data_IF_305309846523
#
_entry.id   IF_305309846523
#
_cell.length_a   1.000
_cell.length_b   1.000
_cell.length_c   1.000
_cell.angle_alpha   90.00
_cell.angle_beta   90.00
_cell.angle_gamma   90.00
#
_symmetry.space_group_name_H-M   'P 1'
#
loop_
_entity.id
_entity.type
_entity.pdbx_description
1 polymer ?
#
# COMPACT_ATOMS: atom_id res chain seq x y z
N UNK A 1 -44.63 -20.13 -29.91
CA UNK A 1 -45.00 -19.88 -31.01
C UNK A 1 -45.23 -18.29 -31.37
N UNK A 2 -43.57 -17.85 -31.75
CA UNK A 2 -44.01 -15.95 -32.28
C UNK A 2 -42.50 -16.22 -33.39
N UNK A 3 -42.73 -16.36 -34.34
CA UNK A 3 -41.54 -15.92 -35.62
C UNK A 3 -41.32 -14.48 -35.34
N UNK A 4 -40.02 -14.12 -34.83
CA UNK A 4 -39.64 -13.05 -34.64
C UNK A 4 -38.95 -13.36 -36.20
N UNK A 5 -39.36 -12.13 -37.34
CA UNK A 5 -39.01 -11.89 -38.41
C UNK A 5 -37.52 -10.82 -38.34
N UNK A 6 -36.33 -11.53 -38.47
CA UNK A 6 -34.91 -10.83 -38.25
C UNK A 6 -34.73 -10.90 -39.62
N UNK A 7 -34.28 -9.23 -40.41
CA UNK A 7 -34.26 -8.98 -41.33
C UNK A 7 -32.93 -9.69 -42.00
N UNK A 8 -33.14 -10.81 -43.30
CA UNK A 8 -31.61 -11.61 -43.55
C UNK A 8 -30.57 -10.72 -43.92
N UNK A 9 -30.91 -9.77 -44.30
CA UNK A 9 -29.96 -8.83 -44.91
C UNK A 9 -28.84 -8.29 -43.73
N UNK A 10 -29.39 -8.76 -42.36
CA UNK A 10 -28.84 -8.48 -40.82
C UNK A 10 -28.19 -10.03 -39.87
N UNK A 11 -28.55 -11.07 -40.83
CA UNK A 11 -27.96 -12.10 -39.87
C UNK A 11 -26.49 -11.97 -40.34
N UNK A 12 -25.79 -12.56 -39.49
CA UNK A 12 -24.36 -12.72 -39.83
C UNK A 12 -24.38 -13.91 -40.88
N UNK A 13 -24.13 -13.60 -41.88
CA UNK A 13 -23.53 -14.78 -43.30
C UNK A 13 -22.76 -15.69 -42.48
N UNK A 14 -23.16 -16.97 -42.16
CA UNK A 14 -22.45 -18.21 -41.42
C UNK A 14 -21.21 -17.73 -41.12
N UNK A 15 -21.15 -18.55 -39.52
CA UNK A 15 -19.81 -18.49 -39.01
C UNK A 15 -18.95 -19.59 -39.40
N UNK A 16 -18.41 -18.90 -40.68
CA UNK A 16 -17.27 -19.95 -41.13
C UNK A 16 -16.20 -19.76 -39.83
N UNK A 17 -16.17 -21.26 -39.69
CA UNK A 17 -14.67 -21.66 -38.89
C UNK A 17 -13.40 -21.08 -39.92
N UNK A 18 -13.11 -20.00 -40.02
CA UNK A 18 -12.17 -19.30 -40.90
C UNK A 18 -11.33 -18.87 -39.79
N UNK A 19 -10.32 -19.47 -39.17
CA UNK A 19 -8.83 -18.27 -39.16
C UNK A 19 -8.73 -17.41 -40.20
N UNK A 20 -9.06 -16.09 -39.98
CA UNK A 20 -9.02 -15.33 -40.94
C UNK A 20 -7.97 -15.77 -41.89
N UNK A 21 -8.04 -15.66 -43.78
CA UNK A 21 -7.31 -15.99 -44.32
C UNK A 21 -6.97 -14.54 -44.98
N UNK A 22 -5.73 -14.12 -44.62
CA UNK A 22 -5.76 -12.50 -44.39
C UNK A 22 -5.23 -12.88 -46.00
N UNK A 23 -5.95 -11.99 -46.95
CA UNK A 23 -5.45 -11.87 -47.98
C UNK A 23 -3.82 -12.23 -48.49
N UNK A 24 -3.12 -12.82 -49.32
CA UNK A 24 -1.92 -13.02 -49.71
C UNK A 24 -1.24 -11.89 -50.03
N UNK A 25 -0.38 -11.34 -49.01
CA UNK A 25 0.09 -10.12 -49.58
C UNK A 25 1.82 -10.79 -50.11
N UNK A 26 2.12 -10.49 -50.61
CA UNK A 26 3.69 -11.16 -51.11
C UNK A 26 4.74 -10.60 -50.14
N UNK A 27 4.72 -9.91 -49.03
CA UNK A 27 5.05 -9.44 -47.94
C UNK A 27 4.71 -10.15 -46.66
N UNK A 28 5.44 -10.63 -46.13
CA UNK A 28 5.06 -11.80 -44.77
C UNK A 28 5.02 -10.47 -43.26
N UNK A 29 5.71 -9.25 -43.51
CA UNK A 29 5.64 -8.02 -42.64
C UNK A 29 4.70 -7.01 -42.96
N UNK A 30 3.87 -7.15 -44.07
CA UNK A 30 2.93 -6.23 -44.16
C UNK A 30 1.67 -5.99 -42.91
N UNK A 31 1.52 -4.89 -42.90
CA UNK A 31 0.01 -4.79 -41.85
C UNK A 31 -0.86 -5.21 -42.80
N UNK A 32 -1.45 -6.08 -41.70
CA UNK A 32 -2.82 -6.94 -42.27
C UNK A 32 -3.83 -5.87 -42.07
N UNK A 33 -4.01 -4.19 -41.57
CA UNK A 33 -5.19 -3.71 -41.05
C UNK A 33 -5.84 -4.07 -39.79
N UNK A 34 -6.60 -3.11 -39.59
CA UNK A 34 -8.10 -3.59 -38.96
C UNK A 34 -8.72 -4.44 -39.50
N UNK A 35 -9.15 -5.41 -38.29
CA UNK A 35 -10.78 -6.45 -38.68
C UNK A 35 -11.34 -5.75 -39.47
N UNK A 36 -12.83 -6.39 -39.77
CA UNK A 36 -13.89 -5.67 -40.00
C UNK A 36 -14.34 -5.45 -38.77
N UNK A 37 -15.49 -4.35 -38.87
CA UNK A 37 -16.22 -4.30 -37.24
C UNK A 37 -17.38 -5.22 -37.54
N UNK A 38 -17.69 -5.67 -36.96
CA UNK A 38 -18.58 -6.59 -36.05
C UNK A 38 -19.47 -6.14 -35.70
N UNK A 39 -21.35 -5.59 -36.05
CA UNK A 39 -22.23 -4.77 -35.26
C UNK A 39 -22.76 -6.02 -34.36
N UNK A 40 -22.92 -5.10 -33.01
CA UNK A 40 -23.08 -6.08 -31.76
C UNK A 40 -24.91 -6.18 -31.49
N UNK A 41 -25.40 -7.43 -31.58
CA UNK A 41 -27.30 -7.84 -31.65
C UNK A 41 -27.59 -6.32 -31.18
N UNK A 42 -27.72 -5.77 -30.28
CA UNK A 42 -27.93 -4.25 -29.36
C UNK A 42 -28.03 -3.10 -30.86
N UNK A 43 -27.00 -3.04 -31.78
CA UNK A 43 -26.95 -2.09 -32.29
C UNK A 43 -28.02 -2.65 -33.78
N UNK A 44 -28.36 -3.38 -33.51
CA UNK A 44 -29.34 -3.78 -34.87
C UNK A 44 -30.61 -3.73 -34.71
N UNK A 45 -30.93 -4.29 -33.31
CA UNK A 45 -32.44 -4.96 -32.51
C UNK A 45 -32.72 -3.54 -31.62
N UNK A 46 -33.41 -2.56 -31.53
CA UNK A 46 -33.38 -1.50 -30.88
C UNK A 46 -34.28 -2.26 -28.99
N UNK A 47 -34.96 -3.13 -29.52
CA UNK A 47 -35.44 -3.80 -28.48
C UNK A 47 -34.42 -4.36 -27.52
N UNK A 48 -33.54 -5.14 -28.18
CA UNK A 48 -32.53 -5.63 -27.31
C UNK A 48 -31.83 -4.61 -26.91
N UNK A 49 -31.25 -3.07 -27.37
CA UNK A 49 -30.79 -2.40 -26.64
C UNK A 49 -31.56 -1.82 -25.65
N UNK A 50 -32.92 -1.42 -25.64
CA UNK A 50 -33.80 -1.19 -24.44
C UNK A 50 -33.86 -1.89 -23.37
N UNK A 51 -33.58 -3.75 -23.62
CA UNK A 51 -33.20 -4.44 -22.12
C UNK A 51 -32.06 -3.84 -21.62
N UNK A 52 -30.96 -3.79 -22.60
CA UNK A 52 -30.00 -3.85 -21.69
C UNK A 52 -29.56 -2.64 -20.96
N UNK A 53 -30.15 -1.33 -21.94
CA UNK A 53 -30.37 -0.04 -21.10
C UNK A 53 -31.01 -0.22 -19.70
N UNK A 54 -32.52 -1.22 -19.92
CA UNK A 54 -32.78 -1.27 -18.41
C UNK A 54 -32.11 -1.97 -17.14
N UNK A 55 -31.27 -3.05 -17.86
CA UNK A 55 -30.49 -3.61 -17.02
C UNK A 55 -29.07 -2.98 -16.46
N UNK A 56 -28.74 -1.75 -17.09
CA UNK A 56 -27.58 -1.07 -16.84
C UNK A 56 -27.94 0.25 -15.49
N UNK A 57 -29.70 0.48 -15.77
CA UNK A 57 -30.11 1.49 -15.29
C UNK A 57 -30.50 1.23 -13.71
N UNK A 58 -31.04 -0.62 -13.96
CA UNK A 58 -31.22 -1.07 -12.84
C UNK A 58 -30.06 -1.77 -11.79
N UNK A 59 -29.01 -1.52 -12.25
CA UNK A 59 -27.28 -1.81 -11.21
C UNK A 59 -28.01 -0.38 -10.91
N UNK A 60 -27.68 0.57 -12.00
CA UNK A 60 -26.82 2.21 -11.45
C UNK A 60 -28.24 2.22 -10.19
N UNK A 61 -29.35 1.77 -10.41
CA UNK A 61 -30.37 2.09 -8.93
C UNK A 61 -30.26 1.04 -7.74
N UNK A 62 -29.86 0.00 -7.89
CA UNK A 62 -29.31 -0.37 -6.82
C UNK A 62 -27.96 -0.06 -6.37
N UNK A 63 -27.18 0.01 -6.75
CA UNK A 63 -25.65 1.12 -6.00
C UNK A 63 -26.86 2.51 -5.47
N UNK A 64 -27.65 2.92 -5.95
CA UNK A 64 -28.14 3.97 -5.61
C UNK A 64 -29.00 4.01 -4.23
N UNK A 65 -29.52 2.65 -4.06
CA UNK A 65 -30.14 2.28 -3.23
C UNK A 65 -29.28 1.65 -1.90
N UNK A 66 -28.23 1.24 -2.42
CA UNK A 66 -27.06 0.25 -1.30
C UNK A 66 -26.35 1.25 -0.61
N UNK A 67 -25.96 2.48 -1.73
CA UNK A 67 -25.67 3.88 -0.63
C UNK A 67 -26.47 4.85 -0.13
N UNK A 68 -27.70 4.42 -0.13
CA UNK A 68 -28.57 4.80 0.87
C UNK A 68 -28.76 4.32 2.21
N UNK A 69 -28.56 2.97 1.66
CA UNK A 69 -28.47 1.74 2.95
C UNK A 69 -27.54 1.54 3.86
N UNK A 70 -26.16 2.18 3.10
CA UNK A 70 -25.14 2.72 4.25
C UNK A 70 -24.74 3.55 4.76
N UNK A 71 -25.82 4.69 4.42
CA UNK A 71 -25.92 6.41 4.87
C UNK A 71 -26.98 5.67 6.56
N UNK A 72 -28.22 4.88 5.75
CA UNK A 72 -29.08 4.54 6.84
C UNK A 72 -28.40 3.53 7.88
N UNK A 73 -27.64 2.67 7.58
CA UNK A 73 -26.79 1.90 8.59
C UNK A 73 -26.14 2.20 9.13
N UNK A 74 -25.35 3.15 8.66
CA UNK A 74 -24.38 4.09 9.82
C UNK A 74 -25.18 4.91 11.07
N UNK A 75 -26.15 5.14 10.44
CA UNK A 75 -27.17 5.90 11.80
C UNK A 75 -28.14 4.56 12.80
N UNK A 76 -28.55 4.46 12.39
CA UNK A 76 -29.35 2.78 12.96
C UNK A 76 -28.49 2.42 14.08
N UNK A 77 -27.29 1.69 13.53
CA UNK A 77 -26.75 0.69 14.18
C UNK A 77 -25.48 1.39 15.19
N UNK A 78 -25.70 0.43 16.43
CA UNK A 78 -24.49 1.06 17.39
C UNK A 78 -23.18 0.46 17.23
N UNK A 79 -22.37 0.89 17.76
CA UNK A 79 -21.18 0.30 17.29
C UNK A 79 -21.04 -0.90 18.45
N UNK A 80 -21.25 -0.89 19.91
CA UNK A 80 -21.29 -1.98 20.40
C UNK A 80 -21.93 -3.06 20.31
N UNK A 81 -22.84 -2.89 19.51
CA UNK A 81 -24.22 -4.21 18.69
C UNK A 81 -23.47 -5.17 18.11
N UNK A 82 -23.54 -6.38 18.82
CA UNK A 82 -23.04 -8.15 18.15
C UNK A 82 -23.68 -8.98 17.98
N UNK A 83 -24.40 -8.99 16.27
CA UNK A 83 -25.69 -9.89 16.11
C UNK A 83 -24.50 -11.50 15.49
N UNK A 84 -25.75 -12.67 15.48
CA UNK A 84 -24.89 -13.63 14.96
C UNK A 84 -26.06 -13.63 13.74
N UNK A 85 -24.89 -13.85 12.67
CA UNK A 85 -24.79 -13.93 11.00
C UNK A 85 -24.33 -15.09 10.59
N UNK A 86 -25.23 -16.34 10.29
CA UNK A 86 -24.37 -17.37 9.78
C UNK A 86 -23.68 -17.14 8.54
N UNK A 87 -22.41 -17.71 7.66
CA UNK A 87 -22.09 -18.67 8.33
C UNK A 87 -20.81 -17.73 9.50
N UNK A 88 -20.54 -16.48 9.30
CA UNK A 88 -19.80 -15.24 9.93
C UNK A 88 -19.41 -15.11 11.87
N UNK A 89 -20.58 -16.05 11.90
CA UNK A 89 -20.64 -16.15 13.65
C UNK A 89 -21.03 -14.56 14.32
N UNK A 90 -20.52 -14.55 15.54
CA UNK A 90 -20.81 -13.01 16.29
C UNK A 90 -19.90 -12.07 15.47
N UNK A 91 -20.65 -11.18 14.56
CA UNK A 91 -20.08 -9.90 14.14
C UNK A 91 -20.59 -8.59 14.36
N UNK A 92 -19.86 -7.67 14.68
CA UNK A 92 -20.67 -6.32 14.93
C UNK A 92 -21.42 -6.03 13.68
N UNK A 93 -22.91 -5.51 13.83
CA UNK A 93 -24.03 -5.77 13.41
C UNK A 93 -23.98 -3.94 11.83
N UNK A 94 -22.82 -2.98 12.69
CA UNK A 94 -22.27 -2.05 11.79
C UNK A 94 -21.53 -2.03 10.95
N UNK A 95 -20.39 -2.72 11.57
CA UNK A 95 -19.57 -3.17 10.11
C UNK A 95 -19.86 -3.84 8.98
N UNK A 96 -20.30 -4.95 9.42
CA UNK A 96 -20.75 -5.57 8.40
C UNK A 96 -21.97 -5.12 7.67
N UNK A 97 -22.74 -4.36 8.55
CA UNK A 97 -23.91 -3.43 7.43
C UNK A 97 -23.52 -2.89 6.53
N UNK A 98 -22.38 -2.21 6.72
CA UNK A 98 -21.49 -1.09 6.18
C UNK A 98 -20.75 -1.62 5.10
N UNK A 99 -20.19 -2.43 5.31
CA UNK A 99 -18.98 -3.14 4.73
C UNK A 99 -20.11 -4.18 3.47
N UNK A 100 -21.30 -4.57 3.61
CA UNK A 100 -22.41 -5.17 2.73
C UNK A 100 -22.58 -3.68 1.84
N UNK A 101 -23.43 -3.24 2.51
CA UNK A 101 -23.93 -2.10 1.94
C UNK A 101 -22.64 -1.25 0.45
N UNK A 102 -21.79 -0.61 1.60
CA UNK A 102 -20.62 -0.16 0.64
C UNK A 102 -20.40 -1.30 -0.63
N UNK A 103 -19.75 -2.23 -0.26
CA UNK A 103 -19.54 -2.94 -1.64
C UNK A 103 -20.55 -3.32 -2.46
N UNK A 104 -21.79 -3.80 -2.24
CA UNK A 104 -22.98 -3.38 -3.08
C UNK A 104 -22.85 -2.51 -3.37
N UNK A 105 -22.81 -1.12 -3.36
CA UNK A 105 -23.10 -0.31 -4.05
C UNK A 105 -21.61 0.29 -5.43
N UNK A 106 -20.18 0.00 -4.70
CA UNK A 106 -19.34 0.30 -5.77
C UNK A 106 -18.99 -1.25 -6.75
N UNK A 107 -19.86 -2.39 -6.20
CA UNK A 107 -19.58 -3.51 -7.02
C UNK A 107 -21.11 -3.32 -8.21
N UNK A 108 -22.19 -2.42 -8.15
CA UNK A 108 -23.05 -2.06 -8.71
C UNK A 108 -22.61 -1.28 -9.81
N UNK A 109 -22.17 -0.28 -9.54
CA UNK A 109 -21.37 1.02 -9.84
C UNK A 109 -20.58 0.67 -10.74
N UNK A 110 -19.28 -0.40 -10.72
CA UNK A 110 -18.48 -0.89 -11.43
C UNK A 110 -19.04 -1.62 -12.59
N UNK A 111 -19.89 -2.98 -12.21
CA UNK A 111 -20.74 -3.71 -12.95
C UNK A 111 -21.82 -3.04 -14.11
N UNK A 112 -22.38 -1.98 -13.95
CA UNK A 112 -23.11 -1.01 -14.60
C UNK A 112 -22.75 -0.23 -15.45
N UNK A 113 -21.25 0.19 -15.26
CA UNK A 113 -20.36 0.73 -16.11
C UNK A 113 -19.96 -0.51 -17.10
N UNK A 114 -19.12 -1.28 -17.10
CA UNK A 114 -18.45 -2.26 -17.71
C UNK A 114 -19.79 -2.70 -18.47
N UNK A 115 -21.43 -3.27 -18.13
CA UNK A 115 -21.97 -3.77 -18.91
C UNK A 115 -22.60 -2.14 -19.70
N UNK A 116 -22.85 -1.46 -19.56
CA UNK A 116 -22.92 -0.25 -20.65
C UNK A 116 -21.71 -0.52 -21.89
N UNK A 117 -20.79 -0.21 -21.25
CA UNK A 117 -19.40 -0.32 -21.97
C UNK A 117 -19.52 -1.40 -23.14
N UNK A 118 -19.71 -2.64 -22.77
CA UNK A 118 -19.65 -4.01 -23.66
C UNK A 118 -21.25 -3.86 -24.64
N UNK A 119 -22.15 -3.42 -24.10
CA UNK A 119 -23.95 -3.57 -24.89
C UNK A 119 -24.40 -2.14 -25.40
N UNK A 120 -23.64 -0.86 -25.10
CA UNK A 120 -24.44 0.47 -26.08
C UNK A 120 -23.18 1.26 -26.17
N UNK A 121 -22.00 1.29 -25.83
CA UNK A 121 -21.00 2.31 -25.75
C UNK A 121 -20.15 2.37 -27.12
N UNK A 122 -19.97 2.73 -28.03
CA UNK A 122 -19.22 2.21 -29.47
C UNK A 122 -18.08 1.19 -29.53
N UNK A 123 -17.63 0.66 -30.19
CA UNK A 123 -16.51 -0.62 -29.90
C UNK A 123 -16.00 -0.36 -31.13
N UNK A 124 -15.95 0.90 -31.84
CA UNK A 124 -15.35 0.68 -33.29
C UNK A 124 -13.57 1.09 -33.17
N UNK A 125 -12.59 0.00 -34.14
CA UNK A 125 -11.62 0.07 -33.92
C UNK A 125 -11.03 1.45 -34.59
N UNK A 126 -9.88 2.36 -33.97
CA UNK A 126 -9.72 3.28 -34.58
C UNK A 126 -8.32 3.71 -34.05
N UNK A 127 -7.66 3.09 -35.24
CA UNK A 127 -6.61 3.28 -35.40
C UNK A 127 -5.68 4.58 -35.33
N UNK A 128 -4.76 5.00 -34.12
CA UNK A 128 -4.46 6.18 -33.93
C UNK A 128 -2.54 6.35 -34.48
N UNK A 129 -2.36 6.99 -35.70
CA UNK A 129 -0.71 6.84 -35.98
C UNK A 129 0.19 7.36 -34.84
N UNK A 130 0.67 6.88 -33.78
CA UNK A 130 1.80 7.58 -33.26
C UNK A 130 2.46 8.34 -33.59
N UNK A 131 2.73 9.65 -33.44
CA UNK A 131 3.30 11.07 -33.92
C UNK A 131 4.53 10.36 -33.54
N UNK A 132 5.95 10.80 -34.69
CA UNK A 132 7.45 10.53 -34.53
C UNK A 132 7.95 11.26 -33.07
N UNK A 133 8.87 10.43 -32.95
CA UNK A 133 9.76 10.84 -31.52
C UNK A 133 10.40 12.17 -31.79
N UNK A 134 10.67 12.24 -32.96
CA UNK A 134 11.74 13.12 -33.41
C UNK A 134 10.80 14.77 -33.78
N UNK A 135 11.03 15.48 -33.55
CA UNK A 135 10.39 17.06 -34.21
C UNK A 135 10.99 16.75 -35.45
N UNK A 136 10.59 17.81 -36.53
CA UNK A 136 10.90 18.02 -38.28
C UNK A 136 12.20 18.72 -37.85
N UNK A 137 12.77 18.30 -38.64
CA UNK A 137 14.31 19.26 -39.01
C UNK A 137 14.28 20.63 -38.71
N UNK A 138 13.08 21.13 -39.58
CA UNK A 138 12.57 22.75 -39.59
C UNK A 138 12.38 23.14 -37.92
N UNK A 139 11.70 22.41 -37.64
CA UNK A 139 10.89 22.38 -35.90
C UNK A 139 12.28 22.46 -34.73
N UNK A 140 13.13 22.02 -35.20
CA UNK A 140 14.56 21.62 -34.22
C UNK A 140 15.13 22.82 -34.56
N UNK A 141 15.12 22.77 -35.86
CA UNK A 141 15.77 24.22 -36.33
C UNK A 141 15.59 25.17 -35.60
N UNK A 142 14.30 25.80 -35.94
CA UNK A 142 14.02 27.05 -35.19
C UNK A 142 13.76 26.99 -33.51
N UNK A 143 13.48 25.80 -33.27
CA UNK A 143 13.32 25.45 -31.56
C UNK A 143 14.86 26.42 -30.74
N UNK A 144 16.19 25.89 -31.82
CA UNK A 144 17.93 26.00 -31.59
C UNK A 144 17.69 27.34 -32.01
N UNK A 145 17.30 27.69 -33.03
CA UNK A 145 17.34 29.38 -33.35
C UNK A 145 16.60 30.53 -32.57
N UNK A 146 15.28 30.06 -31.75
CA UNK A 146 14.76 30.85 -30.79
C UNK A 146 16.06 30.82 -29.56
N UNK A 147 15.55 29.74 -28.96
CA UNK A 147 16.92 29.16 -27.97
C UNK A 147 17.72 30.03 -27.62
N UNK A 148 18.78 29.89 -28.86
CA UNK A 148 20.05 31.06 -29.20
C UNK A 148 19.98 32.40 -28.74
N UNK A 149 18.78 33.35 -30.06
CA UNK A 149 18.23 34.33 -29.79
C UNK A 149 17.57 35.05 -27.98
N UNK A 150 16.95 33.99 -27.69
CA UNK A 150 16.90 34.09 -26.07
C UNK A 150 17.80 34.08 -25.25
N UNK A 151 18.70 33.45 -25.65
CA UNK A 151 20.51 33.44 -24.92
C UNK A 151 20.92 34.47 -24.75
N UNK A 152 20.81 35.35 -26.18
CA UNK A 152 21.57 36.33 -26.41
C UNK A 152 20.84 37.27 -25.57
N UNK A 153 19.60 37.69 -26.00
CA UNK A 153 18.68 39.01 -25.64
C UNK A 153 18.85 38.71 -23.74
N UNK A 154 18.99 37.67 -23.39
CA UNK A 154 19.17 37.75 -21.90
C UNK A 154 20.26 38.59 -21.28
N UNK A 155 21.60 38.47 -22.27
CA UNK A 155 22.80 39.19 -21.97
C UNK A 155 23.24 38.15 -20.78
N UNK A 156 23.22 37.15 -20.06
CA UNK A 156 23.56 36.94 -18.78
C UNK A 156 24.64 36.68 -18.73
N UNK A 157 25.44 35.91 -19.86
CA UNK A 157 26.83 36.06 -19.94
C UNK A 157 27.87 37.03 -20.01
N UNK A 158 27.28 38.56 -20.05
CA UNK A 158 28.05 39.37 -19.92
C UNK A 158 27.46 40.26 -18.50
N UNK A 159 26.12 40.20 -18.13
CA UNK A 159 25.79 40.50 -16.69
C UNK A 159 26.52 39.92 -15.58
N UNK A 160 27.64 39.79 -15.04
CA UNK A 160 28.47 38.54 -14.36
C UNK A 160 27.90 38.94 -13.08
N UNK A 161 27.63 40.07 -12.28
CA UNK A 161 26.63 40.48 -10.90
C UNK A 161 25.37 39.80 -10.84
N UNK A 162 24.89 40.15 -11.64
CA UNK A 162 22.96 38.98 -11.82
C UNK A 162 23.32 37.59 -11.75
N UNK A 163 24.36 37.03 -12.61
CA UNK A 163 24.35 35.19 -13.23
C UNK A 163 25.26 34.70 -11.60
N UNK A 164 26.32 35.61 -10.94
CA UNK A 164 27.04 34.70 -9.65
C UNK A 164 25.76 35.35 -8.59
N UNK A 165 24.92 36.51 -8.67
CA UNK A 165 24.18 36.07 -7.63
C UNK A 165 23.05 35.28 -7.37
N UNK A 166 22.48 34.98 -8.71
CA UNK A 166 21.73 34.06 -9.22
C UNK A 166 22.11 32.55 -8.59
N UNK A 167 23.26 32.68 -8.73
CA UNK A 167 24.46 31.42 -8.48
C UNK A 167 24.12 30.96 -7.24
N UNK A 168 24.78 32.22 -6.20
CA UNK A 168 25.00 32.47 -4.94
C UNK A 168 23.24 31.87 -4.37
N UNK A 169 22.40 32.57 -4.77
CA UNK A 169 21.22 32.58 -4.60
C UNK A 169 20.58 30.99 -4.44
N UNK A 170 20.95 30.29 -5.61
CA UNK A 170 20.26 28.95 -5.74
C UNK A 170 21.13 27.95 -5.13
N UNK A 171 22.48 28.23 -4.80
CA UNK A 171 23.27 27.85 -3.79
C UNK A 171 23.02 27.52 -2.81
N UNK A 172 22.55 28.92 -2.05
CA UNK A 172 22.37 29.06 -0.53
C UNK A 172 20.80 28.27 -0.45
N UNK A 173 19.95 27.99 -1.19
CA UNK A 173 18.68 27.64 -0.64
C UNK A 173 18.70 25.86 -0.63
N UNK A 174 19.01 24.92 -0.98
CA UNK A 174 19.59 23.50 -0.50
C UNK A 174 19.82 23.26 1.26
N UNK A 175 20.79 24.70 1.59
CA UNK A 175 20.86 24.26 3.33
C UNK A 175 19.37 24.79 3.67
N UNK A 176 18.15 25.52 3.25
CA UNK A 176 17.19 25.35 3.91
C UNK A 176 16.81 23.75 4.49
N UNK A 177 16.92 23.34 3.37
CA UNK A 177 16.24 21.82 3.11
C UNK A 177 17.53 20.82 4.55
N UNK A 178 18.91 21.09 4.77
CA UNK A 178 19.16 20.56 5.68
C UNK A 178 18.77 21.39 7.15
N UNK A 179 18.49 22.66 7.39
CA UNK A 179 18.39 22.44 8.46
C UNK A 179 16.72 21.74 8.51
N UNK A 180 15.50 21.90 7.77
CA UNK A 180 14.22 21.56 7.91
C UNK A 180 14.57 19.88 8.00
N UNK A 181 15.48 19.10 7.58
CA UNK A 181 15.93 17.22 7.60
C UNK A 181 16.62 17.32 8.90
N UNK A 182 16.79 18.11 9.05
CA UNK A 182 17.95 18.07 11.16
C UNK A 182 17.01 17.81 12.02
N UNK A 183 15.91 19.00 11.87
CA UNK A 183 14.44 18.51 12.37
C UNK A 183 13.55 17.48 12.34
N UNK A 184 13.82 16.87 11.77
CA UNK A 184 13.30 15.31 11.63
C UNK A 184 13.62 14.36 12.64
N UNK A 185 14.64 14.74 13.21
CA UNK A 185 14.74 13.34 14.15
C UNK A 185 15.77 13.86 15.31
N UNK A 186 15.90 13.47 16.66
CA UNK A 186 17.24 13.54 17.75
C UNK A 186 18.74 13.58 16.98
N UNK A 187 19.59 14.04 17.18
CA UNK A 187 20.73 13.67 16.82
C UNK A 187 21.53 13.06 17.48
N UNK A 188 22.31 12.17 16.50
CA UNK A 188 22.74 11.10 17.13
C UNK A 188 23.49 10.80 18.39
N UNK A 189 23.20 10.45 19.52
CA UNK A 189 23.29 10.34 20.66
C UNK A 189 23.84 9.06 21.12
N UNK A 190 24.52 9.02 22.42
CA UNK A 190 25.21 7.93 23.12
C UNK A 190 24.32 7.42 23.98
N UNK A 191 23.02 7.95 24.01
CA UNK A 191 22.26 7.46 24.79
C UNK A 191 21.82 6.42 24.81
N UNK A 192 21.89 5.12 23.87
CA UNK A 192 21.71 3.59 23.59
C UNK A 192 23.11 2.51 23.85
N UNK A 193 24.19 3.58 24.30
CA UNK A 193 25.23 2.93 25.32
C UNK A 193 25.09 2.67 26.93
N UNK A 194 24.04 3.04 27.28
CA UNK A 194 24.07 3.18 28.77
C UNK A 194 22.83 2.53 29.18
N UNK A 195 22.95 1.73 29.94
CA UNK A 195 21.81 1.07 30.83
C UNK A 195 21.30 1.77 32.25
N UNK A 196 20.39 1.09 33.19
CA UNK A 196 20.00 1.57 34.22
C UNK A 196 20.69 0.17 34.79
N UNK A 197 21.59 -0.32 34.73
CA UNK A 197 22.62 -1.86 34.97
C UNK A 197 23.71 -1.06 35.45
N UNK A 198 24.10 -1.27 36.60
CA UNK A 198 25.21 -0.83 37.80
C UNK A 198 25.39 -2.05 38.60
N UNK A 199 26.81 -2.27 38.96
CA UNK A 199 27.02 -2.45 40.13
C UNK A 199 26.31 -2.58 41.76
N UNK A 200 25.96 -3.79 42.31
CA UNK A 200 25.12 -3.62 43.48
C UNK A 200 23.47 -3.32 43.03
N UNK A 201 23.04 -3.44 42.38
CA UNK A 201 21.84 -3.42 41.59
C UNK A 201 20.74 -4.74 42.03
N UNK A 202 19.75 -4.88 43.07
CA UNK A 202 19.19 -5.39 43.17
C UNK A 202 18.62 -6.28 41.66
N UNK A 203 18.34 -7.63 41.45
CA UNK A 203 17.39 -8.14 39.95
C UNK A 203 15.51 -8.07 40.88
N UNK A 204 14.81 -7.09 40.42
CA UNK A 204 13.19 -7.49 40.67
C UNK A 204 12.57 -8.03 39.87
N UNK A 205 11.79 -8.72 40.20
CA UNK A 205 11.36 -9.51 39.10
C UNK A 205 9.67 -8.55 39.26
N UNK A 206 9.78 -8.57 37.18
CA UNK A 206 8.91 -8.63 36.67
C UNK A 206 7.73 -7.93 37.29
N UNK A 207 7.07 -9.41 37.40
CA UNK A 207 5.77 -9.68 37.84
C UNK A 207 5.15 -9.82 39.14
N UNK A 208 6.21 -9.84 40.10
CA UNK A 208 5.78 -9.59 41.34
C UNK A 208 5.97 -8.46 42.32
N UNK A 209 7.39 -7.31 41.16
CA UNK A 209 7.76 -6.31 41.30
C UNK A 209 8.76 -6.77 43.35
N UNK A 210 9.65 -7.49 43.00
CA UNK A 210 10.09 -7.52 44.66
C UNK A 210 11.29 -8.70 44.83
N UNK A 211 12.32 -8.31 45.03
CA UNK A 211 13.57 -8.90 44.73
C UNK A 211 13.74 -9.87 44.71
N UNK A 212 14.49 -10.51 44.04
CA UNK A 212 14.60 -12.10 43.23
C UNK A 212 15.87 -12.97 44.18
N UNK A 213 15.36 -13.60 44.95
CA UNK A 213 16.36 -14.71 45.73
C UNK A 213 16.70 -15.69 44.70
N UNK A 214 17.99 -16.73 45.19
CA UNK A 214 18.75 -17.77 44.37
C UNK A 214 18.14 -18.44 44.22
N UNK A 215 16.89 -19.18 45.78
CA UNK A 215 16.06 -19.94 45.43
C UNK A 215 14.26 -19.78 45.05
N UNK A 216 14.09 -18.35 44.08
CA UNK A 216 12.91 -18.69 43.65
C UNK A 216 12.84 -19.22 42.48
N UNK A 217 14.37 -19.04 41.71
CA UNK A 217 14.45 -19.95 40.73
C UNK A 217 14.83 -21.12 40.23
N UNK A 218 14.19 -21.84 39.80
CA UNK A 218 14.46 -23.35 39.76
C UNK A 218 15.54 -23.91 38.35
N UNK A 219 15.92 -24.88 38.87
CA UNK A 219 17.24 -25.51 38.07
C UNK A 219 16.19 -25.91 36.72
N UNK A 220 16.53 -25.43 35.55
CA UNK A 220 15.61 -25.76 34.46
C UNK A 220 14.94 -24.57 34.08
N UNK A 221 14.43 -23.59 34.63
CA UNK A 221 13.80 -22.77 34.61
C UNK A 221 14.00 -21.30 34.46
N UNK A 222 13.22 -20.14 33.73
CA UNK A 222 13.81 -18.78 33.29
C UNK A 222 12.69 -18.25 34.09
N UNK A 223 13.23 -16.58 34.02
CA UNK A 223 12.13 -15.44 35.02
C UNK A 223 13.11 -14.28 34.83
N UNK A 224 12.10 -13.31 34.26
CA UNK A 224 12.20 -11.94 33.50
C UNK A 224 12.69 -10.83 35.19
N UNK A 225 13.79 -10.41 34.96
CA UNK A 225 14.00 -9.11 35.95
C UNK A 225 14.49 -8.28 35.42
N UNK A 226 14.54 -6.89 35.95
CA UNK A 226 14.43 -5.42 36.11
C UNK A 226 15.40 -4.73 37.18
N UNK A 227 16.14 -3.97 36.56
CA UNK A 227 16.85 -3.33 37.84
C UNK A 227 16.00 -2.43 38.67
N UNK A 228 16.36 -2.62 40.24
CA UNK A 228 15.79 -1.78 41.47
C UNK A 228 16.07 -0.07 41.05
N UNK A 229 14.82 0.45 41.65
CA UNK A 229 14.40 1.82 41.06
C UNK A 229 13.96 1.99 40.01
N UNK A 230 13.39 1.71 39.47
CA UNK A 230 12.81 1.11 38.25
C UNK A 230 10.73 1.68 38.56
N UNK A 231 10.37 2.14 38.42
CA UNK A 231 8.97 2.36 38.59
C UNK A 231 7.94 2.26 37.60
N UNK A 232 7.30 1.03 37.63
CA UNK A 232 6.09 0.68 36.51
C UNK A 232 5.39 1.85 36.09
N UNK A 233 4.79 3.10 37.24
CA UNK A 233 4.05 4.12 36.54
C UNK A 233 4.66 4.99 35.99
N UNK A 234 6.41 4.99 35.81
CA UNK A 234 6.98 5.97 35.56
C UNK A 234 7.09 6.56 33.82
N UNK A 235 6.56 7.40 33.95
CA UNK A 235 6.95 7.88 32.13
C UNK A 235 7.65 7.32 31.27
N UNK A 236 8.97 6.77 31.93
CA UNK A 236 10.59 6.84 31.06
C UNK A 236 10.37 5.05 31.31
N UNK A 237 9.36 4.20 31.84
CA UNK A 237 9.33 2.80 32.56
C UNK A 237 9.94 1.85 31.54
N UNK A 238 8.77 2.05 30.00
CA UNK A 238 9.06 1.19 28.80
C UNK A 238 10.60 1.69 28.00
N UNK A 239 10.66 3.08 27.77
CA UNK A 239 12.18 3.12 27.28
C UNK A 239 13.28 2.70 27.89
N UNK A 240 13.31 2.41 29.65
CA UNK A 240 14.36 2.10 30.00
C UNK A 240 14.20 0.25 30.03
N UNK A 241 12.83 -0.20 30.05
CA UNK A 241 12.81 -1.69 29.89
C UNK A 241 13.28 -1.90 28.74
N UNK A 242 13.10 -1.59 27.61
CA UNK A 242 13.56 -1.61 26.22
C UNK A 242 15.40 -1.42 26.20
N UNK A 243 16.20 -1.68 27.41
CA UNK A 243 17.35 -1.78 27.34
C UNK A 243 17.84 -2.48 28.49
N UNK A 244 17.18 -2.34 29.31
CA UNK A 244 17.51 -3.26 30.99
C UNK A 244 16.42 -4.35 31.26
N UNK A 245 15.90 -4.61 30.00
CA UNK A 245 15.34 -6.12 30.57
C UNK A 245 16.19 -7.03 30.60
N UNK A 246 15.90 -8.20 31.33
CA UNK A 246 17.09 -8.83 32.01
C UNK A 246 16.23 -10.58 31.91
N UNK A 247 16.54 -11.51 31.23
CA UNK A 247 16.40 -12.59 31.50
C UNK A 247 16.94 -13.70 32.29
N UNK A 248 16.49 -14.29 33.42
CA UNK A 248 17.16 -15.22 34.28
C UNK A 248 17.28 -16.66 34.01
N UNK A 249 18.40 -17.48 33.34
CA UNK A 249 18.23 -18.79 33.27
C UNK A 249 18.82 -19.65 34.53
N UNK A 250 18.17 -20.60 34.98
CA UNK A 250 19.02 -21.15 36.20
C UNK A 250 19.93 -22.64 35.54
N UNK A 251 20.54 -23.22 35.14
CA UNK A 251 21.38 -24.06 34.56
C UNK A 251 22.21 -25.53 35.71
N UNK A 252 22.58 -26.30 35.83
CA UNK A 252 23.39 -27.31 36.36
C UNK A 252 24.78 -26.13 36.59
N UNK A 253 25.11 -26.36 37.37
CA UNK A 253 26.84 -25.24 37.50
C UNK A 253 27.62 -26.33 36.44
N UNK A 254 27.81 -27.41 36.48
CA UNK A 254 27.88 -28.76 35.52
C UNK A 254 28.12 -28.23 34.22
N UNK A 255 26.62 -28.18 34.15
CA UNK A 255 26.05 -28.02 32.82
C UNK A 255 26.97 -26.87 31.60
N UNK A 256 27.31 -25.67 32.26
CA UNK A 256 26.95 -24.71 31.36
C UNK A 256 28.80 -24.47 31.07
N UNK A 257 29.07 -25.01 29.57
CA UNK A 257 30.13 -25.26 29.06
C UNK A 257 30.87 -23.94 28.95
N UNK A 258 30.70 -22.69 28.87
CA UNK A 258 31.45 -21.55 28.20
C UNK A 258 32.40 -21.06 29.71
N UNK A 259 33.23 -20.86 29.63
CA UNK A 259 33.97 -20.72 30.64
C UNK A 259 33.93 -19.15 31.39
N UNK A 260 33.39 -18.54 30.57
CA UNK A 260 33.05 -16.67 31.10
C UNK A 260 31.70 -17.27 31.20
N UNK A 261 31.09 -17.60 31.21
CA UNK A 261 29.47 -17.63 31.59
C UNK A 261 29.41 -18.62 33.48
N UNK A 262 30.35 -19.47 33.11
CA UNK A 262 30.81 -20.16 34.46
C UNK A 262 30.99 -19.09 35.63
N UNK A 263 32.36 -18.45 35.21
CA UNK A 263 32.72 -17.23 35.90
C UNK A 263 32.01 -16.33 36.27
N UNK A 264 30.67 -15.88 35.40
CA UNK A 264 29.91 -14.95 35.61
C UNK A 264 28.72 -15.73 36.76
N UNK A 265 28.50 -16.88 36.81
CA UNK A 265 27.37 -17.47 37.31
C UNK A 265 27.69 -17.20 38.83
N UNK A 266 26.28 -17.26 39.36
CA UNK A 266 26.10 -17.67 40.86
C UNK A 266 25.36 -19.39 40.79
N UNK A 267 25.74 -20.28 41.53
CA UNK A 267 25.27 -21.33 41.70
C UNK A 267 24.60 -22.19 40.61
N UNK A 268 24.54 -21.79 39.20
CA UNK A 268 24.36 -21.86 37.57
C UNK A 268 23.11 -20.75 37.65
N UNK A 269 22.93 -19.57 38.00
CA UNK A 269 22.22 -18.59 37.35
C UNK A 269 23.01 -17.80 37.02
N UNK A 270 22.56 -17.55 35.69
CA UNK A 270 22.89 -17.09 34.58
C UNK A 270 22.52 -15.68 33.88
N UNK A 271 22.52 -14.42 33.86
CA UNK A 271 21.34 -13.61 32.88
C UNK A 271 21.75 -12.99 31.82
N UNK A 272 20.91 -13.02 30.77
CA UNK A 272 21.37 -12.32 29.84
C UNK A 272 20.35 -11.34 29.41
N UNK A 273 20.44 -10.32 28.36
CA UNK A 273 19.96 -9.37 27.90
C UNK A 273 18.80 -10.25 27.12
N UNK A 274 17.00 -9.48 27.62
CA UNK A 274 16.23 -9.83 26.96
C UNK A 274 15.94 -9.69 24.88
N UNK A 275 17.11 -8.30 25.22
CA UNK A 275 16.59 -7.95 24.17
C UNK A 275 17.76 -8.18 22.81
N UNK A 276 17.18 -9.09 21.87
CA UNK A 276 17.80 -9.62 20.81
C UNK A 276 18.93 -8.72 20.02
N UNK A 277 20.18 -8.75 19.31
CA UNK A 277 20.87 -8.05 19.12
C UNK A 277 20.91 -8.07 17.90
N UNK A 278 20.05 -8.73 16.43
CA UNK A 278 19.98 -7.99 15.73
C UNK A 278 18.94 -7.35 15.25
N UNK A 279 17.67 -7.16 15.74
CA UNK A 279 16.52 -5.98 15.82
C UNK A 279 16.15 -5.64 16.41
N UNK A 280 16.42 -5.82 18.19
CA UNK A 280 15.63 -5.81 19.18
C UNK A 280 14.37 -5.96 19.65
N UNK A 281 14.21 -7.31 19.43
CA UNK A 281 13.10 -7.68 19.75
C UNK A 281 13.45 -8.22 21.27
N UNK A 282 12.32 -8.34 22.43
CA UNK A 282 12.56 -8.86 23.61
C UNK A 282 11.86 -10.23 22.97
#
# INVERSE_FOLDING_TARGET
MSSQQIPEDSLPAVQETAHGAVEGTDDPFADPGLPAHKPRIQDLDERAANRSERAVALMFTLSMLATVGFIASYVIFPVDKIVYIWPFGHVSALNFSLGLTLGAALFFIGAGAVHWARTLMSDVEVAAERHPIEATPEVKAQVMADFAAGAEESAIGRRKLIRNTMFGALALVPLSGVVLLRDLGPLPEKKLRNTLWAEGKQLINMNTMKPLRPEHITVGSLAFAMPEGLDPESHDFQTQMGKAALMIVRIEPDDIKDKRQRDWAHEGIVAFSKICTHVGCP
#
